data_IF_553471065162
#
_entry.id   IF_553471065162
#
_cell.length_a   1.000
_cell.length_b   1.000
_cell.length_c   1.000
_cell.angle_alpha   90.00
_cell.angle_beta   90.00
_cell.angle_gamma   90.00
#
_symmetry.space_group_name_H-M   'P 1'
#
loop_
_entity.id
_entity.type
_entity.pdbx_description
1 polymer ?
#
# COMPACT_ATOMS: atom_id res chain seq x y z
N UNK A 1 -8.24 -13.75 -6.46
CA UNK A 1 -7.40 -12.81 -6.46
C UNK A 1 -7.83 -11.12 -7.31
N UNK A 2 -6.69 -10.28 -7.09
CA UNK A 2 -7.17 -9.18 -7.68
C UNK A 2 -6.23 -8.70 -8.21
N UNK A 3 -6.31 -7.80 -9.34
CA UNK A 3 -5.03 -6.99 -9.81
C UNK A 3 -4.99 -5.95 -9.17
N UNK A 4 -3.72 -5.25 -9.20
CA UNK A 4 -3.90 -3.66 -8.26
C UNK A 4 -2.90 -3.14 -8.89
N UNK A 5 -2.87 -1.80 -8.96
CA UNK A 5 -1.35 -0.72 -9.46
C UNK A 5 -1.02 -0.29 -8.12
N UNK A 6 0.35 0.15 -7.65
CA UNK A 6 1.06 0.66 -7.18
C UNK A 6 2.00 1.57 -7.45
N UNK A 7 1.74 2.89 -7.54
CA UNK A 7 2.63 4.36 -7.97
C UNK A 7 2.80 4.86 -6.21
N UNK A 8 4.35 4.52 -5.70
CA UNK A 8 5.01 4.67 -4.61
C UNK A 8 5.88 6.43 -5.32
N UNK A 9 5.39 7.31 -4.61
CA UNK A 9 5.47 8.70 -4.78
C UNK A 9 5.71 10.04 -4.13
N UNK A 10 7.43 9.86 -4.53
CA UNK A 10 8.01 10.71 -3.69
C UNK A 10 7.83 12.06 -3.84
N UNK A 11 8.13 13.33 -2.91
CA UNK A 11 7.28 14.45 -2.86
C UNK A 11 8.81 14.99 -4.03
N UNK A 12 7.97 16.44 -5.13
CA UNK A 12 8.95 16.96 -6.11
C UNK A 12 10.03 17.44 -4.75
N UNK A 13 11.73 17.80 -5.18
CA UNK A 13 12.55 18.36 -4.57
C UNK A 13 12.04 20.05 -4.11
N UNK A 14 12.36 20.10 -2.88
CA UNK A 14 11.89 21.30 -2.15
C UNK A 14 10.41 21.37 -1.80
N UNK A 15 9.91 21.04 -2.35
CA UNK A 15 8.19 20.44 -1.68
C UNK A 15 8.25 20.21 -0.71
N UNK A 16 7.35 21.25 0.52
CA UNK A 16 6.63 20.83 1.86
C UNK A 16 6.23 19.62 1.90
N UNK A 17 6.36 18.71 2.91
CA UNK A 17 5.65 17.15 3.20
C UNK A 17 3.99 18.20 3.35
N UNK A 18 3.46 18.98 4.19
CA UNK A 18 2.37 19.16 3.95
C UNK A 18 1.67 19.36 2.77
N UNK A 19 1.91 20.35 2.03
CA UNK A 19 1.85 21.25 0.68
C UNK A 19 1.86 19.83 -0.39
N UNK A 20 2.94 18.67 -0.04
CA UNK A 20 2.76 17.38 -0.75
C UNK A 20 1.56 16.56 -0.88
N UNK A 21 1.60 16.38 0.45
CA UNK A 21 0.13 15.58 0.80
C UNK A 21 -1.12 16.04 1.09
N UNK A 22 -1.02 17.80 0.67
CA UNK A 22 -2.54 18.33 0.68
C UNK A 22 -2.62 18.62 -1.09
N UNK A 23 -1.50 18.74 -1.97
CA UNK A 23 -1.75 18.81 -3.23
C UNK A 23 -2.53 17.02 -3.86
N UNK A 24 -1.78 16.30 -3.07
CA UNK A 24 -2.05 15.00 -3.57
C UNK A 24 -3.21 14.55 -3.30
N UNK A 25 -4.14 15.13 -2.24
CA UNK A 25 -5.02 14.81 -2.15
C UNK A 25 -6.07 15.86 -2.96
N UNK A 26 -5.86 17.32 -2.95
CA UNK A 26 -6.27 17.84 -3.94
C UNK A 26 -5.39 18.97 -4.28
N UNK A 27 -5.20 19.40 -5.84
CA UNK A 27 -6.24 19.12 -6.68
C UNK A 27 -6.03 17.87 -7.31
N UNK A 28 -5.16 16.77 -7.73
CA UNK A 28 -4.49 15.74 -7.77
C UNK A 28 -5.29 14.34 -7.80
N UNK A 29 -5.88 14.18 -6.53
CA UNK A 29 -7.10 13.12 -5.90
C UNK A 29 -8.26 13.48 -6.16
N UNK A 30 -8.61 14.85 -6.16
CA UNK A 30 -10.19 15.02 -7.20
C UNK A 30 -9.95 15.14 -8.39
N UNK A 31 -9.15 15.52 -9.39
CA UNK A 31 -9.28 14.94 -10.99
C UNK A 31 -8.92 13.54 -11.06
N UNK A 32 -8.61 12.70 -10.25
CA UNK A 32 -8.26 11.04 -10.83
C UNK A 32 -9.91 10.46 -10.33
N UNK A 33 -10.87 10.47 -9.43
CA UNK A 33 -11.76 10.38 -8.99
C UNK A 33 -12.93 9.81 -10.29
N UNK A 34 -12.72 10.01 -11.61
CA UNK A 34 -13.86 9.39 -12.05
C UNK A 34 -13.43 8.52 -13.18
N UNK A 35 -12.45 7.74 -12.96
CA UNK A 35 -11.60 6.89 -14.28
C UNK A 35 -12.59 5.85 -14.09
N UNK A 36 -13.07 5.24 -15.33
CA UNK A 36 -13.76 4.30 -15.09
C UNK A 36 -13.07 3.21 -15.40
N UNK A 37 -11.60 3.08 -15.44
CA UNK A 37 -11.23 1.77 -15.30
C UNK A 37 -10.92 1.42 -14.11
N UNK A 38 -10.72 2.25 -13.18
CA UNK A 38 -10.82 1.97 -11.58
C UNK A 38 -11.70 1.13 -10.88
N UNK A 39 -11.93 0.11 -10.10
CA UNK A 39 -12.59 -0.41 -8.99
C UNK A 39 -12.61 0.03 -8.04
N UNK A 40 -11.60 0.07 -7.29
CA UNK A 40 -11.20 1.17 -6.45
C UNK A 40 -9.92 1.77 -6.21
N UNK A 41 -9.93 3.05 -5.48
CA UNK A 41 -8.86 3.76 -5.35
C UNK A 41 -8.72 4.07 -4.48
N UNK A 42 -7.17 4.27 -3.99
CA UNK A 42 -6.67 4.23 -1.95
C UNK A 42 -5.77 5.39 -2.44
N UNK A 43 -5.67 6.55 -1.74
CA UNK A 43 -5.07 7.33 -1.48
C UNK A 43 -3.77 7.23 -0.37
N UNK A 44 -2.87 5.80 -0.08
CA UNK A 44 -1.91 5.94 0.92
C UNK A 44 -1.37 7.18 1.14
N UNK A 45 -1.60 8.18 2.20
CA UNK A 45 -0.44 8.97 2.94
C UNK A 45 0.62 8.67 3.72
N UNK A 46 1.98 8.58 3.35
CA UNK A 46 2.48 8.16 4.89
C UNK A 46 2.28 8.58 6.47
N UNK A 47 2.71 8.37 7.05
CA UNK A 47 2.31 8.72 8.52
C UNK A 47 3.94 8.04 9.76
N UNK A 48 3.89 8.97 10.22
CA UNK A 48 5.23 8.78 11.25
C UNK A 48 5.05 7.74 12.11
N UNK A 49 5.77 6.86 12.25
CA UNK A 49 5.79 5.82 13.39
C UNK A 49 7.69 5.69 14.22
N UNK A 50 8.22 5.52 14.45
CA UNK A 50 9.21 5.02 15.50
C UNK A 50 9.41 3.77 15.62
N UNK A 51 8.10 2.98 15.52
CA UNK A 51 8.01 1.38 15.56
C UNK A 51 8.83 0.66 14.28
N UNK A 52 9.09 1.86 13.11
CA UNK A 52 9.74 0.80 12.41
C UNK A 52 11.20 1.86 12.38
N UNK A 53 12.57 0.90 11.70
CA UNK A 53 13.79 1.27 11.08
C UNK A 53 13.40 2.45 10.85
N UNK A 54 14.40 3.61 11.13
CA UNK A 54 14.29 5.21 10.28
C UNK A 54 15.10 4.57 9.22
N UNK A 55 14.54 4.54 8.27
CA UNK A 55 14.88 4.44 6.74
C UNK A 55 13.52 5.65 6.30
N UNK A 56 14.34 6.72 5.70
CA UNK A 56 13.43 7.62 4.89
C UNK A 56 13.94 6.29 3.29
N UNK A 57 12.76 6.32 2.89
CA UNK A 57 12.56 5.98 1.08
C UNK A 57 12.75 6.71 0.09
N UNK A 58 12.31 7.84 0.48
CA UNK A 58 11.90 8.56 -0.37
C UNK A 58 10.43 8.97 -0.66
N UNK A 59 10.02 7.94 -0.24
CA UNK A 59 8.57 8.16 -0.86
C UNK A 59 7.59 8.80 0.52
N UNK A 60 6.70 9.61 0.26
CA UNK A 60 5.43 10.24 0.75
C UNK A 60 3.68 9.56 1.15
N UNK A 61 3.87 9.22 -0.12
CA UNK A 61 2.31 8.49 -0.23
C UNK A 61 2.22 7.28 -1.39
N UNK A 62 1.57 6.28 -1.40
CA UNK A 62 1.13 5.35 -2.55
C UNK A 62 -0.14 5.13 -3.03
N UNK A 63 -0.05 6.16 -4.22
CA UNK A 63 -1.55 5.28 -4.89
C UNK A 63 -1.80 3.76 -5.40
N UNK A 64 -2.95 3.56 -4.61
CA UNK A 64 -3.13 1.97 -4.85
C UNK A 64 -4.50 2.00 -5.75
N UNK A 65 -4.65 1.13 -6.84
CA UNK A 65 -5.64 1.20 -7.84
C UNK A 65 -6.19 0.17 -7.96
N UNK A 66 -7.26 -0.70 -8.01
CA UNK A 66 -8.12 -1.70 -8.06
C UNK A 66 -8.42 -1.82 -9.80
N UNK A 67 -8.04 -3.33 -10.05
CA UNK A 67 -8.54 -3.24 -12.19
C UNK A 67 -9.28 -4.43 -11.87
N UNK A 68 -9.92 -4.82 -12.89
CA UNK A 68 -10.54 -6.23 -13.03
C UNK A 68 -9.72 -6.93 -13.98
N UNK A 69 -8.82 -6.42 -14.46
CA UNK A 69 -7.84 -7.51 -15.05
C UNK A 69 -6.58 -6.85 -15.42
N UNK A 70 -5.48 -7.55 -16.03
CA UNK A 70 -4.13 -7.58 -16.16
C UNK A 70 -3.95 -6.20 -17.78
N UNK A 71 -5.25 -6.40 -18.45
CA UNK A 71 -4.99 -5.46 -19.63
C UNK A 71 -5.70 -4.62 -19.08
N UNK A 72 -6.96 -4.25 -18.30
CA UNK A 72 -6.86 -2.66 -17.85
C UNK A 72 -5.42 -2.21 -17.04
N UNK A 73 -4.51 -2.90 -16.32
CA UNK A 73 -3.35 -2.65 -15.90
C UNK A 73 -2.72 -1.76 -17.23
N UNK A 74 -2.11 -3.04 -18.37
CA UNK A 74 -1.29 -2.34 -19.49
C UNK A 74 -1.83 -1.20 -20.09
N UNK A 75 -3.35 -1.07 -20.10
CA UNK A 75 -4.25 0.24 -21.00
C UNK A 75 -4.08 1.41 -19.64
N UNK A 76 -4.03 1.40 -18.59
CA UNK A 76 -4.53 2.16 -17.84
C UNK A 76 -3.61 3.25 -18.03
N UNK A 77 -2.54 3.99 -18.57
CA UNK A 77 -1.75 5.04 -19.29
C UNK A 77 -2.52 5.82 -20.24
N UNK A 78 -3.80 5.12 -21.21
CA UNK A 78 -4.32 5.62 -21.99
C UNK A 78 -5.83 5.89 -21.82
N UNK A 79 -5.78 5.90 -19.87
CA UNK A 79 -7.31 6.25 -19.22
C UNK A 79 -7.53 8.17 -19.91
N UNK A 80 -8.34 7.79 -20.21
CA UNK A 80 -8.69 9.60 -20.73
C UNK A 80 -8.89 10.59 -19.41
N UNK A 81 -9.32 10.33 -18.42
CA UNK A 81 -9.07 11.74 -17.48
C UNK A 81 -7.60 11.54 -17.18
N UNK A 82 -7.10 10.50 -16.83
CA UNK A 82 -5.48 10.96 -16.50
C UNK A 82 -4.59 11.25 -17.82
N UNK A 83 -4.79 11.14 -18.69
CA UNK A 83 -4.25 11.66 -20.57
C UNK A 83 -4.65 13.34 -20.13
N UNK A 84 -5.94 12.92 -19.67
CA UNK A 84 -6.22 14.64 -19.66
C UNK A 84 -6.07 15.78 -18.96
N UNK A 85 -5.78 15.40 -17.49
CA UNK A 85 -6.20 15.78 -15.99
C UNK A 85 -4.96 15.33 -15.53
N UNK A 86 -3.99 14.14 -15.62
CA UNK A 86 -2.91 13.91 -14.65
C UNK A 86 -1.52 13.89 -15.03
N UNK A 87 -1.23 13.36 -16.35
CA UNK A 87 0.09 13.64 -16.57
C UNK A 87 0.78 14.58 -16.79
N UNK A 88 -0.08 15.88 -17.45
CA UNK A 88 0.99 17.15 -17.03
C UNK A 88 0.67 17.37 -15.48
N UNK A 89 0.44 17.25 -14.48
CA UNK A 89 -0.25 17.37 -13.29
C UNK A 89 0.89 16.39 -12.43
N UNK A 90 1.70 15.39 -12.38
CA UNK A 90 2.51 14.76 -12.19
C UNK A 90 3.28 15.45 -11.61
N UNK A 91 4.44 16.37 -12.71
CA UNK A 91 5.83 16.99 -12.47
C UNK A 91 5.34 18.00 -11.84
N UNK A 92 4.29 18.47 -11.14
CA UNK A 92 3.96 19.49 -10.02
C UNK A 92 4.18 19.90 -9.01
N UNK A 93 3.75 18.15 -8.29
CA UNK A 93 4.29 17.96 -6.84
C UNK A 93 4.59 16.66 -6.94
N UNK A 94 5.10 15.57 -7.94
CA UNK A 94 5.94 14.55 -8.16
C UNK A 94 7.43 14.59 -8.90
N UNK A 95 8.27 13.82 -7.46
CA UNK A 95 9.83 13.47 -8.13
C UNK A 95 9.49 12.67 -9.47
N UNK A 96 9.60 12.79 -10.20
CA UNK A 96 9.41 12.03 -11.54
C UNK A 96 10.40 11.21 -11.95
N UNK A 97 11.44 11.47 -11.52
CA UNK A 97 12.95 10.47 -11.90
C UNK A 97 12.86 9.55 -11.04
N UNK A 98 12.51 9.73 -9.30
CA UNK A 98 12.57 8.48 -8.18
C UNK A 98 11.43 8.03 -8.41
N UNK A 99 10.02 8.45 -8.94
CA UNK A 99 8.91 7.56 -9.16
C UNK A 99 8.74 5.87 -9.47
N UNK A 100 8.40 5.41 -8.25
CA UNK A 100 8.28 3.73 -8.98
C UNK A 100 7.15 3.17 -8.88
N UNK A 101 6.67 2.29 -9.88
CA UNK A 101 5.65 1.80 -9.83
C UNK A 101 5.49 0.46 -9.72
N UNK A 102 4.99 -0.54 -9.17
CA UNK A 102 4.45 -2.21 -8.92
C UNK A 102 2.66 -1.96 -9.23
N UNK A 103 2.62 -3.11 -10.06
CA UNK A 103 1.61 -4.02 -10.37
C UNK A 103 1.80 -5.41 -10.24
N UNK A 104 0.35 -6.09 -9.79
CA UNK A 104 0.68 -7.61 -8.61
C UNK A 104 -0.68 -7.90 -8.60
N UNK A 105 -0.56 -9.16 -8.49
CA UNK A 105 -1.75 -10.05 -8.40
C UNK A 105 -2.08 -10.22 -6.90
N UNK A 106 -3.04 -9.71 -6.40
CA UNK A 106 -3.00 -9.20 -4.86
C UNK A 106 -4.18 -10.74 -4.11
N UNK A 107 -3.74 -11.27 -3.09
CA UNK A 107 -4.28 -12.59 -2.49
C UNK A 107 -4.48 -12.12 -1.69
N UNK A 108 -5.83 -12.59 -0.73
CA UNK A 108 -5.76 -11.87 0.84
C UNK A 108 -5.66 -13.58 1.67
N UNK A 109 -4.89 -13.20 2.63
CA UNK A 109 -4.28 -13.87 3.81
C UNK A 109 -5.17 -14.18 5.11
N UNK A 110 -5.59 -13.08 5.43
CA UNK A 110 -6.29 -12.83 6.47
C UNK A 110 -7.63 -11.62 5.88
N UNK A 111 -8.40 -11.95 6.17
CA UNK A 111 -9.67 -10.83 5.73
C UNK A 111 -9.97 -10.26 5.96
N UNK A 112 -10.01 -10.14 7.87
CA UNK A 112 -10.77 -9.63 9.08
C UNK A 112 -10.19 -10.18 10.25
N UNK A 113 -11.07 -9.79 11.26
CA UNK A 113 -11.06 -10.38 12.63
C UNK A 113 -11.84 -11.22 12.34
N UNK A 114 -11.69 -12.61 13.17
CA UNK A 114 -12.17 -13.71 13.47
C UNK A 114 -13.80 -13.62 13.77
N UNK A 115 -14.73 -13.38 13.05
CA UNK A 115 -16.32 -13.29 13.33
C UNK A 115 -16.59 -14.29 14.98
N UNK A 116 -17.53 -14.04 15.57
CA UNK A 116 -18.44 -15.17 16.87
C UNK A 116 -17.06 -15.23 17.55
N UNK A 117 -15.78 -14.52 17.46
CA UNK A 117 -14.73 -15.46 18.75
C UNK A 117 -14.53 -14.80 19.98
N UNK A 118 -15.65 -13.71 20.02
CA UNK A 118 -15.92 -12.71 20.87
C UNK A 118 -14.86 -11.38 21.22
N UNK A 119 -14.37 -11.18 20.33
CA UNK A 119 -13.65 -9.79 20.40
C UNK A 119 -14.54 -8.73 20.91
N UNK A 120 -13.99 -7.75 20.70
CA UNK A 120 -14.33 -6.61 21.19
C UNK A 120 -15.42 -6.01 20.38
N UNK A 121 -17.12 -5.70 20.32
CA UNK A 121 -17.88 -5.63 18.82
C UNK A 121 -17.52 -4.68 17.72
N UNK A 122 -16.23 -3.78 18.37
CA UNK A 122 -15.95 -2.53 17.10
C UNK A 122 -15.00 -3.26 16.47
N UNK A 123 -14.22 -4.34 17.21
CA UNK A 123 -13.42 -4.87 16.08
C UNK A 123 -13.87 -6.46 15.22
N UNK A 124 -14.82 -6.81 15.65
CA UNK A 124 -16.29 -8.02 14.95
C UNK A 124 -16.76 -7.31 13.78
N UNK A 125 -17.26 -5.93 14.10
CA UNK A 125 -17.81 -5.09 13.02
C UNK A 125 -16.71 -4.42 11.96
N UNK A 126 -15.25 -4.61 12.23
CA UNK A 126 -14.08 -3.55 11.54
C UNK A 126 -14.25 -4.12 9.92
N UNK A 127 -14.20 -3.32 9.10
CA UNK A 127 -14.26 -3.80 7.82
C UNK A 127 -13.44 -2.46 7.14
N UNK A 128 -12.58 -2.78 6.03
CA UNK A 128 -11.53 -1.73 5.49
C UNK A 128 -12.48 -1.00 3.94
N UNK A 129 -13.78 -2.10 4.10
CA UNK A 129 -14.50 -1.21 2.94
C UNK A 129 -15.61 -0.35 3.23
N UNK A 130 -15.76 -0.18 4.22
CA UNK A 130 -16.71 0.89 5.37
C UNK A 130 -16.27 1.88 5.93
N UNK A 131 -14.84 1.91 5.96
CA UNK A 131 -13.99 2.64 6.90
C UNK A 131 -13.96 3.78 5.59
N UNK A 132 -13.67 4.91 5.72
CA UNK A 132 -13.10 6.17 4.55
C UNK A 132 -11.77 5.81 4.87
N UNK A 133 -10.82 6.07 6.21
CA UNK A 133 -9.40 5.98 6.35
C UNK A 133 -9.92 4.54 7.22
N UNK A 134 -7.83 3.94 6.59
CA UNK A 134 -7.39 3.05 7.66
C UNK A 134 -5.97 2.89 8.41
N UNK A 135 -5.13 2.40 8.67
CA UNK A 135 -4.29 2.60 9.01
C UNK A 135 -3.79 0.94 8.44
N UNK A 136 -2.56 1.32 7.48
CA UNK A 136 -1.58 0.11 6.79
C UNK A 136 -0.21 0.56 7.04
N UNK A 137 0.25 -0.87 7.08
CA UNK A 137 1.34 -1.23 6.64
C UNK A 137 2.07 -1.50 5.53
N UNK A 138 2.16 -1.21 4.46
CA UNK A 138 3.14 -1.55 2.81
C UNK A 138 4.59 -1.87 3.53
N UNK A 139 4.56 -3.31 2.96
CA UNK A 139 5.73 -3.93 3.00
C UNK A 139 6.42 -4.21 1.64
N UNK A 140 6.50 -3.26 1.10
CA UNK A 140 7.57 -3.53 -0.49
C UNK A 140 8.67 -4.57 -0.53
N UNK A 141 9.07 -5.69 -1.18
CA UNK A 141 10.43 -6.53 -1.14
C UNK A 141 11.12 -5.93 -2.16
N UNK A 142 12.00 -5.42 -1.50
CA UNK A 142 13.14 -4.99 -2.94
C UNK A 142 13.77 -6.07 -3.68
N UNK A 143 14.46 -6.01 -4.56
CA UNK A 143 14.74 -6.39 -5.55
C UNK A 143 16.03 -7.49 -5.47
N UNK A 144 16.97 -6.59 -4.61
CA UNK A 144 18.15 -7.12 -3.46
C UNK A 144 17.51 -7.74 -1.89
N UNK A 145 16.60 -8.06 -2.19
CA UNK A 145 15.92 -8.71 -0.69
C UNK A 145 16.26 -10.14 -0.64
N UNK A 146 15.42 -10.92 0.12
CA UNK A 146 15.32 -12.53 0.01
C UNK A 146 14.45 -12.96 -1.10
N UNK A 147 14.57 -13.39 -1.88
CA UNK A 147 13.34 -14.02 -2.86
C UNK A 147 12.55 -14.95 -2.61
N UNK A 148 12.92 -15.69 -1.03
CA UNK A 148 12.32 -16.24 -0.20
C UNK A 148 11.42 -15.95 1.04
N UNK A 149 11.11 -14.39 0.29
CA UNK A 149 10.27 -13.57 1.62
C UNK A 149 9.09 -14.10 1.83
N UNK A 150 7.95 -14.64 0.65
CA UNK A 150 7.12 -15.57 1.36
C UNK A 150 6.69 -16.88 1.21
N UNK A 151 5.96 -16.88 2.42
CA UNK A 151 5.96 -18.02 3.17
C UNK A 151 4.51 -18.81 3.62
N UNK A 152 4.32 -20.14 3.49
CA UNK A 152 2.90 -20.55 4.34
C UNK A 152 2.45 -20.32 5.06
N UNK A 153 3.54 -19.65 6.11
CA UNK A 153 2.98 -19.46 7.82
C UNK A 153 2.77 -17.35 7.16
N UNK A 154 2.33 -17.34 6.32
CA UNK A 154 2.81 -15.33 6.24
C UNK A 154 1.91 -15.28 7.20
N UNK A 155 -0.15 -15.75 6.46
CA UNK A 155 -1.28 -15.74 7.73
C UNK A 155 -1.02 -15.78 9.09
N UNK A 156 -0.15 -16.63 9.59
CA UNK A 156 0.30 -16.69 11.07
C UNK A 156 0.95 -15.54 11.57
N UNK A 157 2.22 -15.20 10.67
CA UNK A 157 2.75 -13.74 11.16
C UNK A 157 1.49 -12.81 11.23
N UNK A 158 0.92 -12.53 10.00
CA UNK A 158 0.25 -11.25 10.07
C UNK A 158 -0.71 -11.21 11.23
N UNK A 159 -1.50 -11.97 11.80
CA UNK A 159 -2.09 -12.99 13.21
C UNK A 159 -0.92 -12.06 13.99
N UNK A 160 0.04 -12.97 14.60
CA UNK A 160 1.05 -12.30 15.44
C UNK A 160 1.41 -11.05 15.21
N UNK A 161 1.41 -10.36 14.49
CA UNK A 161 1.49 -8.85 14.28
C UNK A 161 0.03 -7.88 14.51
N UNK A 162 -1.42 -8.78 15.07
CA UNK A 162 -2.33 -8.09 15.13
C UNK A 162 -2.78 -7.52 13.73
N UNK A 163 -2.61 -7.69 13.03
CA UNK A 163 -2.90 -6.73 11.66
C UNK A 163 -4.62 -7.77 11.31
N UNK A 164 -5.35 -6.55 11.80
CA UNK A 164 -6.81 -7.41 10.97
C UNK A 164 -7.28 -8.24 9.79
N UNK A 165 -5.96 -7.07 8.62
CA UNK A 165 -6.09 -8.06 7.42
C UNK A 165 -4.66 -7.79 7.08
N UNK A 166 -4.35 -9.47 6.14
CA UNK A 166 -3.29 -9.07 5.45
C UNK A 166 -3.71 -9.59 4.13
N UNK A 167 -2.95 -8.81 3.22
CA UNK A 167 -2.96 -9.64 1.50
C UNK A 167 -1.56 -9.52 1.43
N UNK A 168 -1.20 -10.41 0.20
CA UNK A 168 0.11 -10.35 -0.85
C UNK A 168 -0.11 -10.27 -1.80
N UNK A 169 0.80 -9.83 -2.51
CA UNK A 169 0.80 -9.65 -4.15
C UNK A 169 2.41 -10.15 -4.99
N UNK A 170 2.40 -11.04 -5.76
CA UNK A 170 3.45 -11.00 -6.39
C UNK A 170 3.47 -10.05 -7.48
N UNK A 171 4.44 -10.27 -8.22
CA UNK A 171 4.30 -9.05 -9.69
C UNK A 171 3.90 -9.99 -10.77
N UNK A 172 2.75 -9.04 -11.83
CA UNK A 172 2.48 -9.24 -12.50
C UNK A 172 4.03 -9.55 -13.91
N UNK A 173 3.67 -10.83 -14.74
CA UNK A 173 4.44 -10.69 -15.51
C UNK A 173 4.58 -9.81 -16.77
N UNK A 174 3.16 -9.73 -16.89
CA UNK A 174 2.74 -8.87 -18.31
C UNK A 174 3.27 -7.41 -18.26
N UNK A 175 3.26 -6.93 -16.57
CA UNK A 175 3.68 -5.73 -16.72
C UNK A 175 5.27 -5.28 -16.47
N UNK A 176 5.86 -6.10 -15.68
CA UNK A 176 7.53 -6.06 -15.07
C UNK A 176 8.29 -6.76 -16.24
N UNK A 177 8.32 -8.16 -16.78
CA UNK A 177 8.88 -9.22 -17.72
C UNK A 177 9.65 -9.51 -16.39
N UNK A 178 10.71 -9.55 -17.23
CA UNK A 178 12.07 -10.72 -15.49
C UNK A 178 12.64 -9.36 -14.95
N UNK A 179 12.11 -8.39 -14.92
CA UNK A 179 12.68 -7.41 -13.72
C UNK A 179 11.81 -6.91 -13.19
N UNK A 180 11.01 -6.87 -12.41
CA UNK A 180 9.76 -6.36 -11.55
C UNK A 180 10.60 -5.48 -11.07
N UNK A 181 10.16 -4.21 -10.52
CA UNK A 181 10.48 -2.73 -9.00
C UNK A 181 10.40 -3.64 -8.00
N UNK A 182 9.87 -5.00 -7.42
CA UNK A 182 9.58 -5.03 -6.34
C UNK A 182 9.49 -6.73 -6.23
N UNK A 183 10.11 -7.52 -5.63
CA UNK A 183 9.65 -9.03 -5.53
C UNK A 183 8.13 -9.42 -5.23
N UNK A 184 7.74 -8.18 -4.76
CA UNK A 184 6.44 -8.62 -4.44
C UNK A 184 5.61 -7.46 -2.68
N UNK A 185 4.85 -7.50 -2.76
CA UNK A 185 4.22 -6.65 -1.55
C UNK A 185 3.91 -7.15 -0.80
N UNK A 186 3.77 -7.07 0.55
CA UNK A 186 2.46 -7.37 1.57
C UNK A 186 2.48 -6.30 2.21
N UNK A 187 0.76 -5.67 2.81
CA UNK A 187 -0.06 -4.96 3.02
C UNK A 187 -0.82 -5.84 4.17
N UNK A 188 -0.52 -4.86 5.36
CA UNK A 188 -1.32 -5.41 7.05
C UNK A 188 -2.10 -4.01 7.25
N UNK A 189 -3.71 -4.42 7.59
CA UNK A 189 -4.34 -3.08 8.54
C UNK A 189 -4.61 -3.18 10.08
N UNK A 190 -4.50 -2.56 10.67
CA UNK A 190 -5.09 -1.78 11.53
C UNK A 190 -6.07 -0.55 11.65
N UNK A 191 -7.26 -0.74 12.46
CA UNK A 191 -8.30 -0.22 12.52
C UNK A 191 -7.72 1.54 12.96
N UNK A 192 -6.48 1.92 13.94
CA UNK A 192 -6.02 3.10 14.05
C UNK A 192 -4.73 2.66 14.38
N UNK A 193 -3.53 4.30 14.43
CA UNK A 193 -2.89 4.17 14.65
C UNK A 193 -2.21 3.65 15.58
N UNK A 194 -2.63 3.80 16.89
CA UNK A 194 -2.51 3.58 18.15
C UNK A 194 -2.39 2.09 18.08
N UNK A 195 -3.45 1.03 17.56
CA UNK A 195 -3.72 -0.35 17.82
C UNK A 195 -2.83 -0.90 16.65
N UNK A 196 -1.99 -0.25 16.00
CA UNK A 196 -0.99 -0.74 15.49
C UNK A 196 0.61 -0.48 16.27
N UNK A 197 0.19 1.00 16.74
CA UNK A 197 1.80 0.70 17.75
C UNK A 197 1.48 -0.40 19.42
N UNK A 198 0.56 -0.49 19.21
CA UNK A 198 0.59 -1.68 20.69
C UNK A 198 0.23 -2.89 19.93
N UNK A 199 0.15 -3.07 19.26
CA UNK A 199 0.04 -4.62 18.31
C UNK A 199 1.67 -5.11 18.18
N UNK A 200 2.23 -3.87 17.38
CA UNK A 200 3.91 -4.02 17.56
C UNK A 200 4.63 -3.94 18.79
N UNK A 201 4.07 -2.95 19.87
CA UNK A 201 4.70 -3.48 20.90
C UNK A 201 4.50 -4.23 22.30
N UNK A 202 3.42 -4.99 21.58
CA UNK A 202 2.83 -6.73 22.47
C UNK A 202 3.71 -7.20 21.56
N UNK A 203 4.09 -7.63 20.31
CA UNK A 203 5.02 -8.68 19.41
C UNK A 203 5.85 -7.43 18.39
N UNK A 204 6.80 -7.32 19.31
CA UNK A 204 8.76 -6.53 18.28
C UNK A 204 8.79 -7.76 18.10
N UNK A 205 8.71 -9.18 18.37
CA UNK A 205 9.98 -10.06 17.31
C UNK A 205 9.10 -10.71 16.23
N UNK A 206 7.36 -10.36 16.18
CA UNK A 206 6.68 -10.69 14.97
C UNK A 206 7.23 -9.54 13.07
N UNK A 207 7.30 -8.31 14.72
CA UNK A 207 7.70 -7.30 13.32
C UNK A 207 9.02 -7.68 12.56
N UNK A 208 10.26 -7.63 13.46
CA UNK A 208 11.40 -7.50 12.76
C UNK A 208 11.42 -9.27 12.60
N UNK A 209 10.76 -10.25 12.79
CA UNK A 209 10.88 -11.27 11.91
C UNK A 209 10.34 -11.01 10.13
N UNK A 210 9.54 -10.06 9.96
CA UNK A 210 9.05 -9.76 8.57
C UNK A 210 10.22 -9.39 8.12
N UNK A 211 10.65 -8.21 9.10
CA UNK A 211 11.69 -7.26 8.40
C UNK A 211 12.73 -8.13 7.64
N UNK A 212 13.16 -9.34 8.75
CA UNK A 212 14.29 -9.80 8.51
C UNK A 212 13.84 -10.81 7.40
N UNK A 213 12.85 -11.46 7.28
CA UNK A 213 12.02 -12.41 6.00
C UNK A 213 12.75 -11.67 5.29
N UNK A 214 12.65 -10.49 4.50
CA UNK A 214 12.10 -9.74 3.67
C UNK A 214 13.94 -9.56 2.99
N UNK A 215 14.47 -8.96 4.05
CA UNK A 215 16.01 -8.61 3.80
C UNK A 215 16.30 -7.50 3.27
N UNK A 216 15.51 -6.57 2.40
CA UNK A 216 15.75 -5.61 1.99
C UNK A 216 13.91 -5.26 1.60
N UNK A 217 13.66 -4.21 2.37
CA UNK A 217 12.10 -3.96 2.04
C UNK A 217 12.57 -2.35 2.45
N UNK A 218 10.65 -1.58 1.03
CA UNK A 218 10.69 -0.68 1.32
C UNK A 218 9.18 -0.85 2.31
N UNK A 219 9.43 -0.24 3.35
CA UNK A 219 8.24 -0.13 4.57
C UNK A 219 8.13 0.99 5.37
N UNK A 220 6.79 1.27 5.19
CA UNK A 220 6.31 2.55 6.04
C UNK A 220 5.03 2.40 6.40
N UNK A 221 4.44 2.87 6.95
CA UNK A 221 3.24 2.92 7.56
C UNK A 221 2.69 4.31 7.11
N UNK A 222 1.03 4.03 6.64
CA UNK A 222 0.27 4.70 5.95
C UNK A 222 -0.85 4.90 6.96
N UNK A 223 -1.81 6.57 6.44
CA UNK A 223 -3.17 6.44 6.62
C UNK A 223 -3.66 6.34 4.97
N UNK A 224 -4.06 5.25 4.99
CA UNK A 224 -4.52 4.72 3.54
C UNK A 224 -6.38 5.40 3.68
N UNK A 225 -6.60 6.36 2.59
CA UNK A 225 -8.02 7.16 2.52
C UNK A 225 -8.97 6.09 0.74
N UNK A 226 -9.38 6.11 1.15
CA UNK A 226 -10.36 5.06 0.18
C UNK A 226 -11.26 6.46 -0.68
N UNK A 227 -11.76 6.70 -1.78
CA UNK A 227 -12.22 7.06 -2.81
C UNK A 227 -13.09 6.73 -3.29
N UNK A 228 -13.03 5.63 -3.84
CA UNK A 228 -14.12 4.55 -4.74
C UNK A 228 -13.87 3.08 -3.95
#
# INVERSE_FOLDING_TARGET
>A
MTVKMYGLIPPKPGMDRDEFHDYYRHPHGTMGQNMTTMRGYVQNHRIDTNRLPEMWNGFEAVAEIWLDNVADALSFRDEPVLVKYLIEDEPKFVDMDNLAFFAGESEVLTSGPAQNAGLHPGDELWNPRTRPFTVKLLHFINTDGNADWSRDDDADLGKRLGAFRHTRALPLEAMHGDNPSFLGLQEFWWPTRTDFHRAVDAAPDALQELLDRAGSSTTFLVQAERFI
#
